data_IF_115444995862
#
_entry.id   IF_115444995862
#
_cell.length_a   1.000
_cell.length_b   1.000
_cell.length_c   1.000
_cell.angle_alpha   90.00
_cell.angle_beta   90.00
_cell.angle_gamma   90.00
#
_symmetry.space_group_name_H-M   'P 1'
#
loop_
_entity.id
_entity.type
_entity.pdbx_description
1 polymer ?
#
# COMPACT_ATOMS: atom_id res chain seq x y z
N UNK A 1 -1.58 -0.09 0.07
CA UNK A 1 -1.71 1.46 0.22
C UNK A 1 -0.67 1.45 1.85
N UNK A 2 -2.03 0.90 2.95
CA UNK A 2 -1.40 0.24 4.39
C UNK A 2 -0.39 -0.40 4.15
N UNK A 3 -0.48 -0.75 3.46
CA UNK A 3 0.88 -2.45 4.14
C UNK A 3 2.10 -1.43 4.02
N UNK A 4 2.40 -0.63 2.59
CA UNK A 4 3.81 0.33 2.80
C UNK A 4 3.37 1.63 3.46
N UNK A 5 2.38 2.19 4.33
CA UNK A 5 2.66 3.36 5.10
C UNK A 5 2.93 2.62 6.08
N UNK A 6 2.58 1.20 7.17
CA UNK A 6 3.23 0.70 8.46
C UNK A 6 4.91 -0.18 8.33
N UNK A 7 5.03 -0.19 7.05
CA UNK A 7 6.57 -0.77 7.16
C UNK A 7 7.42 0.62 7.49
N UNK A 8 8.53 0.00 8.63
CA UNK A 8 9.46 0.56 8.87
C UNK A 8 10.55 0.77 7.84
N UNK A 9 11.07 1.95 7.70
CA UNK A 9 12.08 2.61 6.34
C UNK A 9 11.56 2.68 5.07
N UNK A 10 10.43 2.61 4.89
CA UNK A 10 9.66 2.94 3.86
C UNK A 10 8.87 4.05 4.03
N UNK A 11 9.33 4.73 2.52
CA UNK A 11 8.76 6.38 2.56
C UNK A 11 7.67 6.34 1.51
N UNK A 12 5.97 6.11 1.65
CA UNK A 12 5.15 6.57 0.57
C UNK A 12 5.36 7.55 -0.41
N UNK A 13 5.73 7.39 -1.61
CA UNK A 13 5.33 8.58 -2.92
C UNK A 13 4.31 9.68 -2.59
N UNK A 14 4.47 10.64 -3.23
CA UNK A 14 2.88 10.96 -3.42
C UNK A 14 2.52 11.20 -4.63
N UNK A 15 1.15 11.11 -5.27
CA UNK A 15 0.56 10.29 -6.38
C UNK A 15 0.85 12.12 -7.22
N UNK A 16 1.23 12.26 -8.42
CA UNK A 16 1.69 12.93 -9.33
C UNK A 16 0.36 13.12 -9.96
N UNK A 17 -0.87 12.13 -9.80
CA UNK A 17 -1.28 12.59 -10.66
C UNK A 17 -3.07 13.14 -9.83
N UNK A 18 -3.29 14.54 -9.84
CA UNK A 18 -4.03 15.15 -8.86
C UNK A 18 -5.92 14.06 -9.00
N UNK A 19 -6.03 13.21 -9.48
CA UNK A 19 -7.36 12.62 -9.67
C UNK A 19 -6.87 11.51 -8.43
N UNK A 20 -5.70 10.91 -8.60
CA UNK A 20 -5.22 9.56 -7.63
C UNK A 20 -5.33 10.60 -6.44
N UNK A 21 -4.87 11.62 -6.43
CA UNK A 21 -4.07 12.25 -4.66
C UNK A 21 -5.36 11.90 -3.38
N UNK A 22 -6.92 12.25 -3.74
CA UNK A 22 -7.59 11.62 -3.09
C UNK A 22 -8.38 10.59 -2.48
N UNK A 23 -7.31 9.68 -3.85
CA UNK A 23 -7.76 7.82 -3.01
C UNK A 23 -6.33 7.35 -1.91
N UNK A 24 -4.83 8.88 -2.38
CA UNK A 24 -4.02 8.57 -1.77
C UNK A 24 -4.09 9.15 -0.09
N UNK A 25 -5.09 10.11 -0.08
CA UNK A 25 -4.95 10.97 0.94
C UNK A 25 -6.18 10.07 2.19
N UNK A 26 -7.10 9.99 1.35
CA UNK A 26 -8.47 8.92 2.02
C UNK A 26 -7.55 7.57 2.76
N UNK A 27 -6.56 6.92 1.92
CA UNK A 27 -5.91 5.64 2.49
C UNK A 27 -4.96 6.17 3.53
N UNK A 28 -4.28 7.47 3.71
CA UNK A 28 -3.63 7.84 5.01
C UNK A 28 -4.66 8.05 6.27
N UNK A 29 -5.55 8.77 6.16
CA UNK A 29 -6.63 8.90 6.65
C UNK A 29 -7.34 7.81 7.40
N UNK A 30 -7.54 7.11 7.14
CA UNK A 30 -7.98 5.71 7.66
C UNK A 30 -7.33 4.75 8.02
N UNK A 31 -5.99 5.25 8.04
CA UNK A 31 -4.70 4.26 8.43
C UNK A 31 -4.57 3.99 10.06
N UNK A 32 -4.71 3.01 10.45
CA UNK A 32 -4.76 2.84 11.97
C UNK A 32 -3.51 2.74 12.98
N UNK A 33 -1.87 2.77 12.06
CA UNK A 33 -0.81 2.67 12.45
C UNK A 33 -0.29 1.03 12.12
N UNK A 34 -1.40 0.25 12.20
CA UNK A 34 -1.09 -1.49 11.93
C UNK A 34 -1.07 -1.77 10.26
N UNK A 35 -0.10 -2.02 9.87
CA UNK A 35 -0.40 -3.19 8.58
C UNK A 35 -0.94 -3.94 8.37
N UNK A 36 -1.18 -4.71 7.07
CA UNK A 36 -1.43 -6.11 7.19
C UNK A 36 -1.17 -7.01 7.53
N UNK A 37 -1.08 -8.51 8.25
CA UNK A 37 -0.24 -9.22 8.63
C UNK A 37 0.38 -9.76 7.13
N UNK A 38 1.63 -10.17 7.20
CA UNK A 38 2.33 -10.91 5.95
C UNK A 38 1.30 -12.27 5.72
N UNK A 39 0.39 -12.96 6.47
CA UNK A 39 -0.42 -13.96 5.52
C UNK A 39 -1.18 -12.98 4.95
N UNK A 40 -2.11 -12.34 5.38
CA UNK A 40 -2.89 -11.27 4.54
C UNK A 40 -2.19 -10.71 3.35
N UNK A 41 -1.12 -10.39 3.10
CA UNK A 41 -0.27 -9.66 1.50
C UNK A 41 -0.72 -11.10 0.85
N UNK A 42 0.18 -12.20 1.74
CA UNK A 42 0.36 -13.48 0.39
C UNK A 42 -0.58 -13.48 -0.07
N UNK A 43 -1.82 -13.64 0.74
CA UNK A 43 -3.25 -14.06 -0.07
C UNK A 43 -3.81 -13.13 -0.99
N UNK A 44 -3.22 -11.64 -0.75
CA UNK A 44 -3.98 -10.34 -1.32
C UNK A 44 -2.60 -10.66 -3.10
N UNK A 45 -1.52 -11.00 -3.47
CA UNK A 45 -0.82 -11.10 -3.93
C UNK A 45 -1.20 -12.50 -4.83
N UNK A 46 -1.67 -13.61 -3.94
CA UNK A 46 -2.13 -14.40 -4.79
C UNK A 46 -3.38 -14.35 -5.52
N UNK A 47 -4.72 -13.45 -4.75
CA UNK A 47 -5.72 -13.31 -5.81
C UNK A 47 -5.92 -12.29 -7.29
N UNK A 48 -4.54 -11.73 -6.89
CA UNK A 48 -4.26 -10.15 -7.53
C UNK A 48 -3.53 -10.57 -8.77
N UNK A 49 -2.79 -12.28 -8.84
CA UNK A 49 -1.81 -12.33 -9.39
C UNK A 49 -0.25 -11.40 -9.61
N UNK A 50 0.08 -10.74 -8.50
CA UNK A 50 0.79 -9.79 -8.49
C UNK A 50 2.52 -10.06 -8.88
N UNK A 51 2.72 -9.44 -9.92
CA UNK A 51 4.24 -10.12 -10.72
C UNK A 51 5.27 -9.37 -9.98
N UNK A 52 6.74 -9.77 -9.85
CA UNK A 52 7.68 -8.49 -9.68
C UNK A 52 7.59 -7.81 -10.88
N UNK A 53 8.18 -6.43 -10.23
CA UNK A 53 8.54 -5.39 -11.33
C UNK A 53 9.57 -5.51 -11.58
N UNK A 54 10.70 -5.81 -11.19
CA UNK A 54 12.09 -6.30 -11.81
C UNK A 54 12.37 -7.92 -11.24
N UNK A 55 13.32 -8.06 -12.00
CA UNK A 55 13.78 -9.37 -12.21
C UNK A 55 15.28 -9.43 -12.01
#
# INVERSE_FOLDING_TARGET
>A
MHWALGREGVFLNTAGDVRLLPHVLAAAEGFSGERPSDGRMHELIRRHSVKPLFV
#
